data_IF_933175014027
#
_entry.id   IF_933175014027
#
_cell.length_a   1.000
_cell.length_b   1.000
_cell.length_c   1.000
_cell.angle_alpha   90.00
_cell.angle_beta   90.00
_cell.angle_gamma   90.00
#
_symmetry.space_group_name_H-M   'P 1'
#
loop_
_entity.id
_entity.type
_entity.pdbx_description
1 polymer ?
#
# COMPACT_ATOMS: atom_id res chain seq x y z
N UNK A 1 14.47 34.12 53.62
CA UNK A 1 15.27 34.03 53.15
C UNK A 1 15.44 32.35 52.48
N UNK A 2 14.63 31.83 51.42
CA UNK A 2 14.22 30.36 51.15
C UNK A 2 12.81 30.61 50.17
N UNK A 3 13.08 31.31 48.71
CA UNK A 3 12.36 31.30 47.98
C UNK A 3 13.11 31.28 46.70
N UNK A 4 14.49 32.22 46.91
CA UNK A 4 15.43 32.09 45.70
C UNK A 4 15.90 31.02 45.65
N UNK A 5 15.78 29.97 46.56
CA UNK A 5 16.66 28.62 46.60
C UNK A 5 15.70 28.19 45.50
N UNK A 6 14.69 27.48 45.78
CA UNK A 6 13.84 26.91 44.94
C UNK A 6 12.93 27.29 43.77
N UNK A 7 13.37 28.41 43.36
CA UNK A 7 13.50 28.73 41.58
C UNK A 7 15.03 28.64 40.80
N UNK A 8 15.55 28.72 41.74
CA UNK A 8 17.61 28.29 40.73
C UNK A 8 17.49 26.44 40.31
N UNK A 9 16.73 25.92 41.28
CA UNK A 9 16.66 24.08 41.06
C UNK A 9 15.74 23.78 40.40
N UNK A 10 14.81 24.63 40.04
CA UNK A 10 13.50 24.30 38.97
C UNK A 10 14.12 25.07 37.82
N UNK A 11 15.06 26.15 37.64
CA UNK A 11 15.57 26.28 35.95
C UNK A 11 16.76 25.75 35.66
N UNK A 12 17.69 24.91 36.55
CA UNK A 12 18.34 24.00 36.34
C UNK A 12 17.68 22.67 35.74
N UNK A 13 16.54 21.68 36.23
CA UNK A 13 16.08 20.71 35.66
C UNK A 13 15.51 21.07 34.35
N UNK A 14 14.73 22.14 34.29
CA UNK A 14 14.26 22.45 32.61
C UNK A 14 15.18 22.88 31.77
N UNK A 15 16.64 23.40 31.91
CA UNK A 15 17.66 23.03 31.30
C UNK A 15 18.48 22.06 30.98
N UNK A 16 18.31 21.26 31.74
CA UNK A 16 19.03 19.56 31.54
C UNK A 16 17.89 18.86 30.67
N UNK A 17 16.66 19.14 30.94
CA UNK A 17 15.60 17.97 30.21
C UNK A 17 15.88 18.75 28.53
N UNK A 18 15.63 20.31 28.58
CA UNK A 18 16.12 20.93 27.29
C UNK A 18 17.35 20.66 26.51
N UNK A 19 18.26 20.74 26.96
CA UNK A 19 19.66 19.71 26.50
C UNK A 19 19.63 18.28 25.80
N UNK A 20 18.89 17.57 26.90
CA UNK A 20 18.60 15.91 27.02
C UNK A 20 17.87 16.09 25.49
N UNK A 21 16.94 16.61 25.10
CA UNK A 21 15.70 16.93 24.04
C UNK A 21 16.71 16.90 22.52
N UNK A 22 17.57 18.43 22.90
CA UNK A 22 18.50 18.84 21.47
C UNK A 22 19.61 18.17 21.56
N UNK A 23 19.53 17.00 22.35
CA UNK A 23 21.17 16.10 22.18
C UNK A 23 20.54 15.03 21.30
N UNK A 24 19.05 14.36 21.71
CA UNK A 24 17.99 12.94 21.20
C UNK A 24 18.06 13.81 19.44
N UNK A 25 17.72 15.11 19.27
CA UNK A 25 16.87 15.58 18.42
C UNK A 25 18.65 15.62 17.06
N UNK A 26 19.24 15.90 17.51
CA UNK A 26 20.69 15.83 16.91
C UNK A 26 21.43 14.65 16.51
N UNK A 27 20.96 13.82 17.33
CA UNK A 27 21.44 12.21 16.67
C UNK A 27 20.52 11.78 16.06
N UNK A 28 19.28 12.24 16.26
CA UNK A 28 18.02 11.30 15.52
C UNK A 28 18.21 11.70 13.87
N UNK A 29 18.94 13.02 13.53
CA UNK A 29 18.60 13.65 12.47
C UNK A 29 20.32 13.44 11.63
N UNK A 30 21.50 12.63 12.86
CA UNK A 30 22.50 12.08 12.00
C UNK A 30 22.20 10.88 11.52
N UNK A 31 21.64 9.74 12.26
CA UNK A 31 20.73 8.98 11.88
C UNK A 31 19.94 8.82 10.35
N UNK A 32 18.91 9.66 10.59
CA UNK A 32 18.03 9.75 9.39
C UNK A 32 19.34 9.90 8.40
N UNK A 33 20.19 11.18 8.35
CA UNK A 33 21.37 11.62 7.24
C UNK A 33 22.11 10.54 6.50
N UNK A 34 22.48 9.35 7.41
CA UNK A 34 22.91 8.22 7.44
C UNK A 34 22.27 7.33 6.78
N UNK A 35 20.97 7.33 6.95
CA UNK A 35 19.63 6.31 6.45
C UNK A 35 19.89 7.13 4.95
N UNK A 36 19.46 8.17 4.82
CA UNK A 36 19.35 8.79 3.80
C UNK A 36 20.94 8.52 2.44
N UNK A 37 21.73 8.84 3.01
CA UNK A 37 22.82 8.41 2.39
C UNK A 37 23.19 7.25 1.84
N UNK A 38 22.62 6.07 2.77
CA UNK A 38 22.89 4.79 2.34
C UNK A 38 21.79 4.48 1.52
N UNK A 39 20.54 5.24 1.35
CA UNK A 39 19.06 4.77 0.74
C UNK A 39 19.25 5.58 -0.94
N UNK A 40 18.54 4.65 -1.92
CA UNK A 40 18.76 4.91 -3.35
C UNK A 40 17.02 4.89 -3.44
N UNK A 41 16.25 5.88 -4.13
CA UNK A 41 15.04 5.21 -4.31
C UNK A 41 15.05 5.94 -5.79
N UNK A 42 14.87 4.92 -6.91
CA UNK A 42 14.09 5.05 -8.08
C UNK A 42 12.52 4.93 -7.92
N UNK A 43 11.73 6.00 -9.10
CA UNK A 43 10.69 5.65 -8.88
C UNK A 43 10.07 5.52 -10.68
N UNK A 44 9.63 4.34 -11.17
CA UNK A 44 8.61 4.28 -12.11
C UNK A 44 7.46 4.23 -12.42
N UNK A 45 6.75 4.91 -13.27
CA UNK A 45 5.55 5.46 -13.96
C UNK A 45 4.40 3.70 -14.49
N UNK A 46 3.69 3.31 -13.83
CA UNK A 46 2.71 1.95 -13.91
C UNK A 46 1.71 2.49 -14.97
N UNK A 47 2.15 2.39 -16.08
CA UNK A 47 1.78 2.69 -17.28
C UNK A 47 0.80 1.28 -18.01
N UNK A 48 -0.17 1.12 -17.40
CA UNK A 48 -1.14 0.26 -17.91
C UNK A 48 -2.49 0.66 -17.89
N UNK A 49 -3.04 0.42 -19.30
CA UNK A 49 -3.97 0.87 -19.80
C UNK A 49 -5.36 0.52 -18.99
N UNK A 50 -5.07 -0.67 -18.61
CA UNK A 50 -6.32 -1.30 -17.43
C UNK A 50 -6.05 -0.62 -16.14
N UNK A 51 -5.05 0.21 -15.69
CA UNK A 51 -4.99 0.63 -14.76
C UNK A 51 -5.44 2.18 -14.49
N UNK A 52 -5.40 2.85 -15.60
CA UNK A 52 -6.47 3.86 -15.85
C UNK A 52 -7.20 4.36 -16.53
N UNK A 53 -7.89 2.92 -16.53
CA UNK A 53 -9.32 2.79 -17.02
C UNK A 53 -9.97 2.50 -15.47
N UNK A 54 -9.45 1.59 -14.63
CA UNK A 54 -10.38 1.34 -13.42
C UNK A 54 -10.20 2.18 -12.47
N UNK A 55 -8.96 3.03 -12.21
CA UNK A 55 -8.67 4.39 -11.22
C UNK A 55 -8.57 5.23 -12.14
N UNK A 56 -8.60 6.47 -10.75
CA UNK A 56 -8.53 7.68 -11.14
C UNK A 56 -7.20 7.98 -11.41
N UNK A 57 -6.49 7.71 -10.17
CA UNK A 57 -5.41 7.83 -9.50
C UNK A 57 -4.05 7.63 -10.35
N UNK A 58 -2.98 8.37 -11.12
CA UNK A 58 -1.87 7.98 -11.33
C UNK A 58 -0.95 6.60 -10.66
N UNK A 59 -0.64 5.48 -10.61
CA UNK A 59 0.22 4.54 -9.77
C UNK A 59 2.02 4.20 -10.08
N UNK A 60 2.73 4.56 -9.33
CA UNK A 60 3.88 4.50 -9.34
C UNK A 60 4.50 3.43 -8.48
N UNK A 61 5.98 2.82 -9.28
CA UNK A 61 6.36 1.83 -8.21
C UNK A 61 7.94 2.30 -7.61
N UNK A 62 7.96 2.68 -6.53
CA UNK A 62 9.37 2.96 -5.91
C UNK A 62 9.89 1.48 -6.00
N UNK A 63 11.58 1.61 -5.85
CA UNK A 63 12.45 0.64 -5.77
C UNK A 63 13.23 1.31 -4.73
N UNK A 64 13.39 0.74 -3.36
CA UNK A 64 14.52 1.32 -2.47
C UNK A 64 15.60 0.44 -2.04
N UNK A 65 16.31 1.11 -2.63
CA UNK A 65 17.82 0.53 -2.49
C UNK A 65 18.39 0.89 -0.97
N UNK A 66 18.84 0.19 -0.35
CA UNK A 66 19.52 0.47 0.91
C UNK A 66 20.33 -0.49 0.84
N UNK A 67 22.26 -0.02 1.33
CA UNK A 67 23.50 -0.30 1.71
C UNK A 67 23.46 -0.64 2.99
N UNK A 68 23.58 -2.05 3.49
CA UNK A 68 24.11 -2.40 4.86
C UNK A 68 25.23 -2.84 4.34
N UNK A 69 26.37 -2.79 5.65
CA UNK A 69 27.51 -3.97 5.66
C UNK A 69 27.82 -4.05 4.26
N UNK A 70 28.15 -5.82 3.62
CA UNK A 70 28.21 -6.42 2.81
C UNK A 70 27.47 -6.55 1.46
N UNK A 71 25.91 -6.04 2.20
CA UNK A 71 25.05 -6.63 1.22
C UNK A 71 23.96 -5.33 0.82
N UNK A 72 22.96 -5.61 0.15
CA UNK A 72 22.28 -5.08 -0.69
C UNK A 72 21.12 -5.36 -0.23
N UNK A 73 20.31 -4.84 0.30
CA UNK A 73 18.19 -4.49 0.39
C UNK A 73 17.41 -3.89 -0.53
N UNK A 74 17.07 -4.34 -1.67
CA UNK A 74 15.89 -3.84 -2.54
C UNK A 74 14.57 -4.52 -1.97
N UNK A 75 13.60 -3.10 -1.55
CA UNK A 75 12.10 -3.31 -1.45
C UNK A 75 11.78 -2.56 -2.86
N UNK A 76 10.81 -2.74 -2.93
CA UNK A 76 9.33 -2.23 -3.84
C UNK A 76 8.29 -1.84 -3.36
N UNK A 77 7.83 -1.17 -3.47
CA UNK A 77 6.33 -0.27 -2.79
C UNK A 77 5.43 0.64 -3.87
N UNK A 78 4.54 -0.06 -4.19
CA UNK A 78 3.65 0.78 -4.92
C UNK A 78 2.73 2.12 -4.56
N UNK A 79 2.61 3.36 -5.33
CA UNK A 79 1.98 4.41 -4.59
C UNK A 79 1.42 5.17 -5.63
N UNK A 80 0.31 5.87 -5.02
CA UNK A 80 -1.02 6.66 -5.93
C UNK A 80 -0.75 7.81 -5.71
N UNK A 81 -0.94 8.55 -6.73
CA UNK A 81 -0.93 10.15 -6.47
C UNK A 81 -2.18 10.67 -6.19
N UNK A 82 -3.11 11.67 -4.67
CA UNK A 82 -3.89 11.52 -5.25
C UNK A 82 -4.14 12.88 -4.52
N UNK A 83 -4.98 13.99 -4.32
CA UNK A 83 -5.02 15.09 -4.08
C UNK A 83 -4.37 15.59 -3.20
N UNK A 84 -4.03 14.59 -2.00
CA UNK A 84 -3.56 15.20 -0.84
C UNK A 84 -1.98 14.78 -0.56
N UNK A 85 -1.54 13.98 -1.98
CA UNK A 85 -0.30 13.51 -2.37
C UNK A 85 0.29 11.95 -2.57
N UNK A 86 0.92 11.63 -2.56
CA UNK A 86 1.57 10.12 -2.11
C UNK A 86 0.76 9.33 -1.23
N UNK A 87 -0.02 8.49 -1.99
CA UNK A 87 -0.39 7.30 -0.53
C UNK A 87 0.37 6.16 -1.07
N UNK A 88 0.67 5.31 -0.14
CA UNK A 88 1.60 4.24 -0.48
C UNK A 88 0.13 2.97 -0.37
N UNK A 89 -0.04 2.48 -1.44
CA UNK A 89 -0.29 1.42 -1.53
C UNK A 89 0.01 -0.10 -1.13
N UNK A 90 -0.89 -0.44 0.51
CA UNK A 90 -0.29 -1.53 0.97
C UNK A 90 -0.09 -3.02 0.48
N UNK A 91 0.95 -3.78 0.45
CA UNK A 91 0.75 -4.93 -0.11
C UNK A 91 -0.80 -5.65 0.56
N UNK A 92 -1.78 -6.66 0.34
CA UNK A 92 -2.87 -7.23 0.74
C UNK A 92 -2.21 -7.78 1.81
N UNK A 93 -3.00 -7.57 3.15
CA UNK A 93 -2.87 -8.80 4.23
C UNK A 93 -3.70 -9.71 3.57
N UNK A 94 -4.09 -10.88 4.28
CA UNK A 94 -4.26 -12.33 4.60
C UNK A 94 -6.03 -11.62 4.74
N UNK A 95 -7.44 -11.96 3.85
CA UNK A 95 -8.51 -11.58 4.23
C UNK A 95 -8.76 -10.35 4.77
N UNK A 96 -7.93 -8.88 3.78
CA UNK A 96 -8.54 -7.94 4.83
C UNK A 96 -8.40 -6.61 3.49
N UNK A 97 -9.27 -5.84 3.73
CA UNK A 97 -9.34 -4.48 2.73
C UNK A 97 -8.25 -4.08 2.37
N UNK A 98 -8.04 -3.73 0.96
CA UNK A 98 -6.86 -2.78 0.52
C UNK A 98 -6.97 -1.50 0.22
N UNK A 99 -6.50 -0.89 1.87
CA UNK A 99 -7.04 0.23 2.38
C UNK A 99 -6.95 1.25 1.76
N UNK A 100 -7.80 2.59 1.01
CA UNK A 100 -7.84 3.17 0.13
C UNK A 100 -7.95 2.96 -1.10
N UNK A 101 -7.96 1.82 -1.39
CA UNK A 101 -8.15 1.80 -2.70
C UNK A 101 -9.46 1.31 -3.71
N UNK A 102 -10.33 1.65 -3.15
CA UNK A 102 -11.52 1.72 -3.84
C UNK A 102 -11.78 2.29 -3.76
N UNK A 103 -11.75 3.99 -2.88
CA UNK A 103 -11.87 5.27 -2.98
C UNK A 103 -10.60 5.90 -4.17
N UNK A 104 -9.67 4.98 -5.19
CA UNK A 104 -9.42 5.68 -6.35
C UNK A 104 -9.81 5.43 -7.24
N UNK A 105 -11.18 4.34 -7.47
CA UNK A 105 -11.45 4.14 -7.98
C UNK A 105 -12.08 5.36 -9.21
N UNK A 106 -11.49 4.77 -10.53
CA UNK A 106 -12.48 5.93 -11.82
C UNK A 106 -14.10 6.11 -11.46
N UNK A 107 -14.58 6.84 -11.15
CA UNK A 107 -16.07 7.11 -10.79
C UNK A 107 -16.66 6.51 -12.36
N UNK A 108 -16.48 7.22 -13.48
CA UNK A 108 -16.70 6.60 -14.16
C UNK A 108 -16.78 4.86 -14.71
N UNK A 109 -15.76 3.96 -14.46
CA UNK A 109 -15.66 2.87 -14.15
C UNK A 109 -16.61 2.37 -13.20
N UNK A 110 -17.16 1.20 -14.27
CA UNK A 110 -18.42 0.38 -13.19
C UNK A 110 -17.82 -1.00 -14.10
N UNK A 111 -17.61 -1.83 -12.68
CA UNK A 111 -17.95 -3.31 -12.82
C UNK A 111 -19.11 -3.99 -13.10
N UNK A 112 -19.36 -4.35 -14.46
CA UNK A 112 -20.76 -4.81 -14.89
C UNK A 112 -20.70 -5.85 -15.95
N UNK A 113 -19.63 -5.67 -16.58
CA UNK A 113 -19.69 -6.89 -17.36
C UNK A 113 -18.32 -7.79 -17.47
N UNK A 114 -18.04 -8.94 -18.17
CA UNK A 114 -16.84 -9.91 -17.69
C UNK A 114 -15.80 -8.80 -18.55
N UNK A 115 -15.76 -8.28 -19.37
CA UNK A 115 -14.41 -7.31 -19.90
C UNK A 115 -14.31 -6.78 -18.85
N UNK A 116 -15.02 -6.16 -18.11
CA UNK A 116 -14.96 -4.99 -17.47
C UNK A 116 -13.79 -5.46 -15.96
N UNK A 117 -14.72 -7.11 -15.43
CA UNK A 117 -13.60 -7.74 -14.39
C UNK A 117 -11.98 -7.73 -15.11
N UNK A 118 -12.15 -8.19 -16.52
CA UNK A 118 -10.78 -8.33 -17.18
C UNK A 118 -9.84 -7.62 -17.22
N UNK A 119 -10.42 -6.16 -17.53
CA UNK A 119 -9.58 -4.98 -17.27
C UNK A 119 -9.79 -4.82 -15.75
N UNK A 120 -10.11 -5.12 -14.91
CA UNK A 120 -9.35 -4.68 -13.57
C UNK A 120 -8.65 -6.56 -12.95
N UNK A 121 -8.66 -7.21 -13.27
CA UNK A 121 -7.70 -8.26 -12.93
C UNK A 121 -6.49 -7.96 -13.56
N UNK A 122 -6.39 -7.64 -14.72
CA UNK A 122 -5.16 -7.22 -15.22
C UNK A 122 -4.47 -5.96 -14.47
N UNK A 123 -5.47 -4.87 -13.88
CA UNK A 123 -5.30 -3.79 -12.73
C UNK A 123 -4.58 -4.30 -11.93
N UNK A 124 -5.03 -5.29 -11.40
CA UNK A 124 -4.59 -5.94 -10.20
C UNK A 124 -3.27 -6.76 -10.11
N UNK A 125 -2.90 -7.50 -11.41
CA UNK A 125 -2.12 -8.01 -11.72
C UNK A 125 -0.60 -7.31 -11.80
N UNK A 126 -1.04 -5.72 -12.30
CA UNK A 126 -0.10 -4.52 -12.06
C UNK A 126 0.84 -4.24 -10.67
N UNK A 127 -0.33 -4.04 -9.88
CA UNK A 127 -0.90 -3.11 -8.68
C UNK A 127 0.47 -4.34 -7.57
N UNK A 128 -0.30 -6.01 -7.61
CA UNK A 128 -0.08 -6.62 -6.73
C UNK A 128 0.34 -8.30 -7.62
N UNK A 129 2.03 -8.13 -7.98
CA UNK A 129 2.20 -9.10 -9.02
C UNK A 129 2.40 -10.37 -8.42
N UNK A 130 2.79 -10.41 -7.06
CA UNK A 130 3.33 -11.28 -5.87
C UNK A 130 1.65 -12.46 -5.45
N UNK A 131 1.00 -11.31 -5.52
CA UNK A 131 -0.97 -12.47 -5.59
C UNK A 131 -1.01 -13.14 -6.77
N UNK A 132 -0.11 -13.28 -8.17
CA UNK A 132 -0.80 -14.35 -8.78
C UNK A 132 0.60 -15.51 -9.07
N UNK A 133 -0.16 -16.97 -8.73
CA UNK A 133 0.57 -17.59 -8.74
C UNK A 133 0.66 -18.09 -10.33
N UNK A 134 1.98 -18.30 -11.08
CA UNK A 134 2.25 -18.59 -12.41
C UNK A 134 0.88 -20.02 -12.45
N UNK A 135 1.08 -20.69 -11.73
CA UNK A 135 0.54 -21.90 -11.64
C UNK A 135 -0.82 -21.84 -11.82
N UNK A 136 -1.86 -20.82 -11.64
CA UNK A 136 -3.21 -20.40 -11.20
C UNK A 136 -3.81 -20.09 -12.37
N UNK A 137 -3.99 -20.50 -13.40
CA UNK A 137 -4.78 -19.54 -14.66
C UNK A 137 -5.96 -18.92 -13.86
N UNK A 138 -5.95 -17.56 -14.40
CA UNK A 138 -6.43 -16.45 -13.15
C UNK A 138 -7.89 -16.73 -14.06
N UNK A 139 -8.97 -16.13 -12.99
CA UNK A 139 -10.28 -16.28 -13.52
C UNK A 139 -11.18 -15.60 -12.69
N UNK A 140 -12.37 -15.22 -13.44
CA UNK A 140 -13.22 -14.45 -12.73
C UNK A 140 -14.77 -14.95 -12.52
N UNK A 141 -15.60 -15.34 -11.03
CA UNK A 141 -16.62 -15.83 -10.90
C UNK A 141 -17.45 -14.57 -10.48
N UNK A 142 -18.71 -14.46 -10.42
CA UNK A 142 -19.49 -13.63 -10.07
C UNK A 142 -20.78 -14.14 -9.33
N UNK A 143 -21.22 -13.39 -8.22
CA UNK A 143 -22.25 -13.80 -7.45
C UNK A 143 -22.91 -12.13 -7.30
N UNK A 144 -23.87 -11.51 -8.22
CA UNK A 144 -24.83 -10.86 -7.86
C UNK A 144 -24.28 -9.71 -7.60
N UNK A 145 -23.90 -8.84 -6.84
CA UNK A 145 -22.83 -7.65 -6.74
C UNK A 145 -21.28 -8.16 -6.32
N UNK A 146 -21.09 -9.29 -5.78
CA UNK A 146 -20.04 -10.02 -5.68
C UNK A 146 -19.08 -10.53 -6.70
N UNK A 147 -17.78 -9.94 -6.84
CA UNK A 147 -16.65 -10.52 -8.21
C UNK A 147 -15.49 -10.81 -7.40
N UNK A 148 -15.13 -12.17 -7.73
CA UNK A 148 -14.39 -12.69 -7.20
C UNK A 148 -13.53 -13.41 -8.54
N UNK A 149 -12.37 -13.08 -8.20
CA UNK A 149 -11.05 -12.73 -9.13
C UNK A 149 -9.69 -13.52 -8.41
N UNK A 150 -10.00 -14.86 -8.74
CA UNK A 150 -8.88 -16.31 -8.61
C UNK A 150 -7.62 -15.54 -9.26
N UNK A 151 -7.21 -15.35 -8.88
CA UNK A 151 -5.35 -15.64 -9.20
C UNK A 151 -4.12 -15.76 -8.52
N UNK A 152 -4.19 -17.11 -7.64
CA UNK A 152 -3.59 -18.05 -6.32
C UNK A 152 -4.26 -18.93 -5.91
N UNK A 153 -3.47 -19.69 -4.87
CA UNK A 153 -3.66 -20.69 -4.65
C UNK A 153 -3.17 -20.69 -2.88
N UNK A 154 -3.67 -21.18 -1.78
CA UNK A 154 -3.34 -21.41 -0.22
C UNK A 154 -4.14 -21.83 -0.02
N UNK A 155 -3.01 -22.93 0.10
CA UNK A 155 -3.29 -24.06 1.51
C UNK A 155 -4.55 -25.10 0.16
N UNK A 156 -3.94 -25.10 -0.81
CA UNK A 156 -5.26 -25.98 -1.48
C UNK A 156 -6.64 -25.08 -1.97
N UNK A 157 -7.03 -24.10 -1.30
CA UNK A 157 -7.78 -23.09 -2.14
C UNK A 157 -7.35 -22.38 -2.96
N UNK A 158 -8.53 -21.43 -3.58
CA UNK A 158 -8.47 -20.62 -4.70
C UNK A 158 -8.12 -19.35 -3.85
N UNK A 159 -6.93 -18.66 -4.15
CA UNK A 159 -7.16 -16.88 -3.54
C UNK A 159 -7.12 -15.94 -4.92
N UNK A 160 -7.04 -14.93 -4.21
CA UNK A 160 -7.21 -13.93 -4.99
C UNK A 160 -7.83 -12.39 -4.42
N UNK A 161 -8.70 -12.26 -5.25
CA UNK A 161 -9.20 -10.27 -4.82
C UNK A 161 -10.73 -10.46 -4.97
N UNK A 162 -11.68 -9.87 -3.87
CA UNK A 162 -12.92 -9.88 -3.88
C UNK A 162 -13.35 -8.24 -4.02
N UNK A 163 -14.52 -8.01 -5.01
CA UNK A 163 -14.70 -7.32 -5.20
C UNK A 163 -16.32 -6.81 -4.74
N UNK A 164 -16.84 -5.77 -4.18
CA UNK A 164 -17.95 -6.05 -3.88
C UNK A 164 -18.99 -4.43 -4.59
N UNK A 165 -19.53 -5.18 -5.48
CA UNK A 165 -20.33 -3.58 -6.27
C UNK A 165 -21.47 -3.38 -5.26
N UNK A 166 -22.48 -2.18 -5.95
CA UNK A 166 -23.99 -1.91 -6.41
C UNK A 166 -24.39 -2.25 -7.69
N UNK A 167 -25.71 -2.43 -7.82
CA UNK A 167 -26.55 -3.05 -8.64
C UNK A 167 -25.76 -1.87 -10.25
N UNK A 168 -25.47 -0.66 -9.74
CA UNK A 168 -25.32 -0.06 -10.93
C UNK A 168 -23.57 -0.20 -11.21
N UNK A 169 -22.75 -1.15 -10.84
CA UNK A 169 -21.26 -1.90 -10.44
C UNK A 169 -20.35 -0.74 -10.00
N UNK A 170 -20.73 0.09 -8.96
CA UNK A 170 -19.70 0.96 -8.67
C UNK A 170 -19.37 0.36 -7.37
N UNK A 171 -18.09 0.46 -7.06
CA UNK A 171 -17.13 -0.68 -6.36
C UNK A 171 -17.35 0.54 -5.26
N UNK A 172 -17.75 -0.91 -3.87
CA UNK A 172 -17.34 0.03 -2.98
C UNK A 172 -16.85 -1.29 -1.35
N UNK A 173 -16.01 -2.02 -2.67
CA UNK A 173 -14.69 -2.39 -1.73
C UNK A 173 -13.90 -3.69 -2.30
N UNK A 174 -12.51 -3.47 -1.90
CA UNK A 174 -11.96 -4.08 -2.33
C UNK A 174 -10.83 -4.80 -1.52
N UNK A 175 -11.06 -6.17 -1.09
CA UNK A 175 -10.05 -6.78 -0.41
C UNK A 175 -9.61 -8.10 -1.27
N UNK A 176 -8.09 -8.64 -0.35
CA UNK A 176 -7.52 -9.69 -0.82
C UNK A 176 -8.91 -11.28 0.16
N UNK A 177 -8.78 -12.57 -1.04
CA UNK A 177 -9.53 -13.37 -0.54
C UNK A 177 -8.24 -14.19 -0.11
N UNK A 178 -8.13 -15.44 0.80
CA UNK A 178 -7.66 -16.69 0.56
C UNK A 178 -8.31 -18.04 0.72
N UNK A 179 -9.68 -17.77 0.58
CA UNK A 179 -10.43 -18.32 0.49
C UNK A 179 -11.81 -18.16 -0.48
N UNK A 180 -11.36 -18.10 -1.99
CA UNK A 180 -12.37 -18.21 -2.75
C UNK A 180 -13.40 -19.68 -3.23
N UNK A 181 -13.97 -19.71 -3.09
CA UNK A 181 -14.64 -21.49 -3.75
C UNK A 181 -14.47 -21.20 -5.30
N UNK A 182 -14.07 -22.24 -5.82
CA UNK A 182 -13.70 -22.46 -6.98
C UNK A 182 -14.57 -22.88 -7.82
N UNK A 183 -15.68 -22.60 -7.52
CA UNK A 183 -16.92 -23.69 -8.05
C UNK A 183 -17.62 -22.40 -9.36
N UNK A 184 -16.82 -22.57 -10.45
CA UNK A 184 -17.14 -21.97 -12.12
C UNK A 184 -17.39 -23.13 -12.87
#
# INVERSE_FOLDING_TARGET
MNILRTLLALSLLAAASARGDEEKSRIEEAILQDIMKNTKVSVETLEEAALAKCFAAPFYRATIASQSGSGSMKRKAVYAKTGDGLQKISDPGTDAEIEGLADMVNPAFALKAEADGETMMTAFKTLFPGCFDDKVDPRISRDGTKWEFIADSFFKRFSGFEVTTDPAGKISSIKRSLNINGDG
#
